data_IF_843389624281
#
_entry.id   IF_843389624281
#
_cell.length_a   1.000
_cell.length_b   1.000
_cell.length_c   1.000
_cell.angle_alpha   90.00
_cell.angle_beta   90.00
_cell.angle_gamma   90.00
#
_symmetry.space_group_name_H-M   'P 1'
#
loop_
_entity.id
_entity.type
_entity.pdbx_description
1 polymer ?
#
# COMPACT_ATOMS: atom_id res chain seq x y z
N UNK A 1 10.12 -5.96 13.77
CA UNK A 1 11.73 -5.57 13.74
C UNK A 1 12.68 -5.16 12.65
N UNK A 2 13.53 -4.24 12.74
CA UNK A 2 14.38 -4.02 11.49
C UNK A 2 15.37 -5.04 11.39
N UNK A 3 15.73 -5.65 12.84
CA UNK A 3 17.06 -6.63 12.79
C UNK A 3 16.05 -8.34 11.96
N UNK A 4 15.16 -8.48 12.30
CA UNK A 4 14.23 -9.32 11.80
C UNK A 4 13.75 -9.07 10.69
N UNK A 5 13.88 -8.13 9.62
CA UNK A 5 13.71 -7.68 8.05
C UNK A 5 15.00 -8.33 7.52
N UNK A 6 16.16 -8.22 8.55
CA UNK A 6 17.12 -8.10 7.81
C UNK A 6 17.75 -9.76 7.83
N UNK A 7 17.39 -10.29 8.83
CA UNK A 7 17.27 -12.11 8.96
C UNK A 7 16.46 -12.43 8.07
N UNK A 8 15.35 -12.42 7.81
CA UNK A 8 14.25 -13.23 6.58
C UNK A 8 15.13 -12.66 5.38
N UNK A 9 16.24 -11.73 4.64
CA UNK A 9 16.79 -11.68 3.68
C UNK A 9 17.97 -12.39 3.61
N UNK A 10 18.83 -12.29 4.83
CA UNK A 10 19.48 -13.03 4.78
C UNK A 10 19.87 -14.63 4.62
N UNK A 11 18.80 -15.29 5.61
CA UNK A 11 17.95 -16.66 5.30
C UNK A 11 17.84 -17.02 3.85
N UNK A 12 17.37 -16.05 2.99
CA UNK A 12 17.46 -16.15 1.63
C UNK A 12 18.43 -16.59 0.64
N UNK A 13 19.17 -15.52 1.21
CA UNK A 13 20.73 -15.70 0.21
C UNK A 13 21.08 -16.97 0.84
N UNK A 14 20.99 -16.97 2.32
CA UNK A 14 21.69 -18.70 2.53
C UNK A 14 21.31 -19.57 2.13
N UNK A 15 19.77 -19.61 1.53
CA UNK A 15 19.17 -21.31 1.54
C UNK A 15 19.54 -21.13 -0.17
N UNK A 16 19.21 -20.38 -1.07
CA UNK A 16 19.19 -19.99 -2.48
C UNK A 16 20.59 -19.22 -3.45
N UNK A 17 21.35 -18.62 -2.45
CA UNK A 17 22.17 -18.08 -3.04
C UNK A 17 21.70 -16.76 -4.24
N UNK A 18 20.56 -16.10 -3.56
CA UNK A 18 20.33 -15.22 -4.56
C UNK A 18 18.69 -14.56 -3.97
N UNK A 19 18.54 -13.60 -4.30
CA UNK A 19 16.96 -12.98 -4.07
C UNK A 19 16.60 -12.02 -5.21
N UNK A 20 15.51 -12.98 -5.83
CA UNK A 20 14.75 -12.03 -7.14
C UNK A 20 13.19 -11.60 -6.47
N UNK A 21 12.28 -11.91 -5.46
CA UNK A 21 11.33 -11.05 -5.10
C UNK A 21 11.24 -10.64 -3.80
N UNK A 22 10.63 -9.63 -3.26
CA UNK A 22 10.07 -9.33 -2.18
C UNK A 22 8.55 -8.64 -2.12
N UNK A 23 7.96 -9.85 -1.32
CA UNK A 23 6.97 -9.73 -1.37
C UNK A 23 6.30 -9.81 0.54
N UNK A 24 5.43 -8.42 0.79
CA UNK A 24 5.64 -7.90 2.03
C UNK A 24 3.79 -7.58 2.45
N UNK A 25 3.28 -8.94 2.26
CA UNK A 25 1.37 -8.49 2.72
C UNK A 25 1.39 -8.72 4.73
N UNK A 26 1.92 -9.30 5.04
CA UNK A 26 1.71 -9.05 6.23
C UNK A 26 0.88 -7.70 7.12
N UNK A 27 0.11 -7.96 8.03
CA UNK A 27 -0.42 -7.35 8.46
C UNK A 27 -1.36 -7.05 9.74
N UNK A 28 -1.89 -6.46 10.68
CA UNK A 28 -2.82 -6.36 11.54
C UNK A 28 -3.48 -5.40 11.83
N UNK A 29 -4.95 -5.32 12.50
CA UNK A 29 -5.87 -4.49 12.49
C UNK A 29 -6.01 -3.77 14.69
N UNK A 30 -6.21 -3.01 14.38
CA UNK A 30 -6.34 -2.49 15.94
C UNK A 30 -7.40 -1.05 15.50
N UNK A 31 -8.46 -1.17 15.14
CA UNK A 31 -9.76 -0.18 14.65
C UNK A 31 -10.07 0.59 15.98
N UNK A 32 -9.91 1.98 15.85
CA UNK A 32 -10.20 2.34 17.22
C UNK A 32 -11.15 3.62 16.41
N UNK A 33 -11.63 4.56 16.40
CA UNK A 33 -11.95 5.90 16.40
C UNK A 33 -10.66 6.95 16.74
N UNK A 34 -10.56 7.96 16.22
CA UNK A 34 -9.11 8.66 16.91
C UNK A 34 -9.35 9.26 18.13
N UNK A 35 -10.56 9.53 18.94
CA UNK A 35 -10.12 10.21 19.89
C UNK A 35 -10.35 9.23 20.89
N UNK A 36 -10.60 8.01 20.76
CA UNK A 36 -10.23 6.78 21.70
C UNK A 36 -9.12 6.22 21.29
N UNK A 37 -8.14 6.08 20.35
CA UNK A 37 -7.45 5.27 20.16
C UNK A 37 -6.19 5.09 20.89
N UNK A 38 -5.22 4.49 21.39
CA UNK A 38 -4.02 4.41 22.03
C UNK A 38 -3.26 4.42 21.04
N UNK A 39 -2.11 4.83 22.15
CA UNK A 39 -0.50 4.74 21.74
C UNK A 39 -0.16 3.67 20.91
N UNK A 40 -0.30 2.37 21.90
CA UNK A 40 -0.37 0.86 21.74
C UNK A 40 -1.05 0.38 20.14
N UNK A 41 -2.12 0.93 20.30
CA UNK A 41 -2.82 0.00 18.88
C UNK A 41 -2.40 1.17 17.90
N UNK A 42 -2.02 2.59 17.73
CA UNK A 42 -1.15 3.12 16.81
C UNK A 42 -0.08 2.62 16.68
N UNK A 43 0.64 2.39 17.38
CA UNK A 43 2.51 1.71 17.21
C UNK A 43 2.41 0.68 16.48
N UNK A 44 1.59 -0.31 17.38
CA UNK A 44 1.00 -1.73 16.51
C UNK A 44 1.33 -2.00 15.31
N UNK A 45 0.00 -1.01 14.79
CA UNK A 45 -0.07 -0.72 13.01
C UNK A 45 1.15 -0.40 12.36
N UNK A 46 1.32 0.59 12.65
CA UNK A 46 2.73 1.67 12.25
C UNK A 46 3.97 0.41 12.11
N UNK A 47 4.02 -0.32 13.12
CA UNK A 47 5.02 -1.32 12.96
C UNK A 47 5.31 -1.98 12.55
N UNK A 48 4.38 -3.38 12.61
CA UNK A 48 3.74 -4.25 11.51
C UNK A 48 4.07 -3.85 9.97
N UNK A 49 2.89 -3.03 9.57
CA UNK A 49 2.64 -2.84 8.36
C UNK A 49 3.85 -1.71 7.67
N UNK A 50 4.38 -0.45 8.55
CA UNK A 50 4.87 0.78 7.68
C UNK A 50 6.32 -0.23 8.13
N UNK A 51 6.99 -0.26 9.28
CA UNK A 51 7.97 -0.44 9.83
C UNK A 51 8.61 -1.59 9.32
N UNK A 52 7.27 -2.92 9.40
CA UNK A 52 7.45 -3.95 9.08
C UNK A 52 7.81 -4.61 7.12
N UNK A 53 7.05 -3.02 6.62
CA UNK A 53 7.83 -3.36 4.98
C UNK A 53 9.11 -2.76 4.95
N UNK A 54 9.25 -1.98 5.05
CA UNK A 54 10.96 -1.17 5.50
C UNK A 54 11.25 -1.89 5.89
N UNK A 55 11.77 -2.57 6.82
CA UNK A 55 12.91 -3.78 7.54
C UNK A 55 13.15 -4.70 6.75
N UNK A 56 12.31 -5.03 5.68
CA UNK A 56 12.44 -6.42 4.37
C UNK A 56 12.89 -5.43 3.20
N UNK A 57 12.70 -5.03 2.53
CA UNK A 57 12.67 -4.02 1.66
C UNK A 57 13.68 -3.15 1.58
N UNK A 58 14.19 -2.55 2.73
CA UNK A 58 15.55 -2.35 2.86
C UNK A 58 16.92 -2.54 2.37
N UNK A 59 17.32 -3.87 3.61
CA UNK A 59 17.98 -5.28 3.25
C UNK A 59 18.13 -5.84 1.63
N UNK A 60 16.65 -5.83 1.45
CA UNK A 60 16.71 -6.38 -0.37
C UNK A 60 16.88 -5.65 -1.24
N UNK A 61 17.13 -4.06 -1.16
CA UNK A 61 17.35 -3.35 -2.18
C UNK A 61 18.73 -3.32 -2.45
N UNK A 62 19.61 -3.58 -1.09
CA UNK A 62 20.99 -3.80 -1.70
C UNK A 62 21.39 -4.56 -2.45
N UNK A 63 21.03 -5.84 -2.29
CA UNK A 63 21.12 -7.30 -3.50
C UNK A 63 20.21 -6.90 -4.77
N UNK A 64 19.13 -6.44 -4.72
CA UNK A 64 18.60 -5.99 -6.16
C UNK A 64 19.54 -5.19 -6.81
N UNK A 65 19.93 -3.94 -6.09
CA UNK A 65 21.15 -2.94 -6.86
C UNK A 65 22.12 -3.64 -7.77
N UNK A 66 22.57 -4.68 -6.67
CA UNK A 66 24.13 -5.46 -7.62
C UNK A 66 23.49 -6.51 -7.98
N UNK A 67 22.87 -7.14 -8.12
CA UNK A 67 22.10 -8.35 -9.07
C UNK A 67 21.53 -7.14 -10.13
N UNK A 68 21.05 -6.17 -10.50
CA UNK A 68 20.37 -5.18 -11.58
C UNK A 68 19.24 -5.66 -11.87
N UNK A 69 18.53 -6.26 -10.99
CA UNK A 69 17.28 -6.68 -11.09
C UNK A 69 16.76 -6.92 -9.52
N UNK A 70 15.07 -7.41 -9.36
CA UNK A 70 14.79 -7.45 -8.17
C UNK A 70 12.94 -7.05 -8.68
N UNK A 71 12.21 -7.53 -7.59
CA UNK A 71 10.72 -7.45 -7.89
C UNK A 71 10.10 -7.10 -6.61
N UNK A 72 9.55 -5.76 -6.26
CA UNK A 72 9.19 -5.45 -4.82
C UNK A 72 7.57 -5.09 -4.89
N UNK A 73 6.63 -6.44 -4.36
CA UNK A 73 5.08 -6.16 -4.25
C UNK A 73 4.79 -6.03 -2.53
N UNK A 74 4.65 -4.89 -2.33
CA UNK A 74 3.90 -4.08 -1.16
C UNK A 74 2.71 -4.13 -1.12
N UNK A 75 2.00 -3.74 0.17
CA UNK A 75 0.57 -4.11 0.21
C UNK A 75 0.17 -2.78 0.79
N UNK A 76 -0.73 -1.75 0.34
CA UNK A 76 -1.37 -0.71 0.44
C UNK A 76 -2.82 -1.26 0.94
N UNK A 77 -3.63 -0.59 0.54
CA UNK A 77 -5.28 -0.38 0.94
C UNK A 77 -5.63 0.68 0.01
N UNK A 78 -7.59 0.71 -0.17
CA UNK A 78 -8.42 1.49 0.00
C UNK A 78 -8.71 2.42 1.05
N UNK A 79 -8.08 1.82 2.32
CA UNK A 79 -8.33 2.70 3.58
C UNK A 79 -7.11 3.72 3.40
N UNK A 80 -5.83 3.25 2.83
CA UNK A 80 -5.22 4.68 3.25
C UNK A 80 -5.42 5.66 1.85
N UNK A 81 -5.80 5.01 0.59
CA UNK A 81 -6.23 5.77 -0.26
C UNK A 81 -6.95 6.63 0.09
N UNK A 82 -8.09 6.49 -0.08
CA UNK A 82 -9.27 7.39 0.17
C UNK A 82 -9.83 7.55 1.56
N UNK A 83 -9.85 6.98 2.46
CA UNK A 83 -9.42 7.30 3.86
C UNK A 83 -11.02 6.45 4.47
N UNK A 84 -11.11 5.49 5.70
CA UNK A 84 -12.14 5.23 6.37
C UNK A 84 -11.96 5.32 7.92
N UNK A 85 -13.45 5.73 8.58
CA UNK A 85 -13.37 5.73 10.12
C UNK A 85 -12.93 5.07 10.31
N UNK A 86 -12.38 5.38 11.58
CA UNK A 86 -11.92 4.20 12.70
C UNK A 86 -10.31 3.42 12.81
N UNK A 87 -10.04 4.08 11.42
CA UNK A 87 -8.54 3.35 10.72
C UNK A 87 -7.33 4.30 10.61
N UNK A 88 -7.18 5.38 11.32
CA UNK A 88 -6.35 6.30 11.42
C UNK A 88 -5.15 6.10 11.29
N UNK A 89 -4.93 5.04 12.30
CA UNK A 89 -3.26 4.04 11.72
C UNK A 89 -2.80 3.20 11.10
N UNK A 90 -4.04 2.71 10.83
CA UNK A 90 -3.57 1.70 9.59
C UNK A 90 -3.91 2.47 7.93
N UNK A 91 -4.96 3.33 8.03
CA UNK A 91 -5.02 4.46 7.12
C UNK A 91 -3.27 4.94 6.68
N UNK A 92 -3.11 5.77 7.86
CA UNK A 92 -1.69 6.15 7.76
C UNK A 92 -0.61 5.16 7.21
N UNK A 93 -0.45 3.88 8.05
CA UNK A 93 0.63 3.13 7.73
C UNK A 93 0.26 2.67 6.22
N UNK A 94 -0.87 2.03 5.21
CA UNK A 94 -1.16 1.99 3.96
C UNK A 94 -0.80 2.90 3.05
N UNK A 95 -0.98 4.37 3.31
CA UNK A 95 -0.83 5.51 2.25
C UNK A 95 0.58 5.53 2.52
N UNK A 96 1.28 5.47 3.85
CA UNK A 96 2.96 5.47 3.75
C UNK A 96 3.34 4.39 3.32
N UNK A 97 3.00 3.20 3.04
CA UNK A 97 3.16 2.29 1.68
C UNK A 97 3.14 2.57 0.75
N UNK A 98 1.76 3.19 -0.22
CA UNK A 98 1.93 3.37 -1.31
C UNK A 98 2.61 4.45 -1.28
N UNK A 99 3.51 5.31 -0.86
CA UNK A 99 4.35 6.63 -0.90
C UNK A 99 5.11 6.08 -1.15
N UNK A 100 5.77 5.14 0.34
CA UNK A 100 7.32 4.11 0.26
C UNK A 100 7.35 3.59 -1.20
N UNK A 101 6.60 3.00 -2.09
CA UNK A 101 6.82 2.27 -3.25
C UNK A 101 7.29 3.20 -4.00
N UNK A 102 6.18 4.00 -3.83
CA UNK A 102 6.23 5.18 -5.23
C UNK A 102 8.05 5.78 -5.14
N UNK A 103 8.42 6.08 -3.93
CA UNK A 103 10.28 6.50 -3.96
C UNK A 103 10.86 5.39 -4.24
N UNK A 104 10.80 4.27 -3.65
CA UNK A 104 11.44 2.92 -4.08
C UNK A 104 11.74 2.43 -5.87
N UNK A 105 10.39 2.79 -5.89
CA UNK A 105 10.05 2.42 -7.32
C UNK A 105 10.99 3.14 -8.49
N UNK A 106 11.36 4.91 -7.75
CA UNK A 106 12.30 5.79 -8.57
C UNK A 106 13.84 5.47 -8.31
N UNK A 107 14.25 5.41 -7.45
CA UNK A 107 15.21 4.69 -6.82
C UNK A 107 16.01 3.47 -6.99
N UNK A 108 15.26 2.57 -7.19
CA UNK A 108 15.81 1.31 -7.83
C UNK A 108 14.85 1.27 -9.32
N UNK A 109 14.59 1.76 -10.07
CA UNK A 109 14.09 1.66 -11.45
C UNK A 109 15.36 1.38 -12.32
N UNK A 110 16.46 2.57 -12.43
CA UNK A 110 17.54 2.34 -12.90
C UNK A 110 18.51 1.31 -12.77
N UNK A 111 18.24 0.38 -11.80
CA UNK A 111 18.82 -0.92 -11.74
C UNK A 111 18.51 -2.10 -12.45
N UNK A 112 16.97 -1.85 -12.81
CA UNK A 112 15.83 -2.82 -13.34
C UNK A 112 15.39 -3.33 -12.56
N UNK A 113 14.89 -2.96 -11.10
CA UNK A 113 14.12 -3.14 -10.21
C UNK A 113 12.80 -2.66 -10.25
N UNK A 114 11.70 -3.40 -10.33
CA UNK A 114 10.47 -2.71 -10.00
C UNK A 114 10.14 -2.99 -8.84
N UNK A 115 9.00 -1.63 -8.06
CA UNK A 115 8.25 -1.56 -6.91
C UNK A 115 7.07 -1.59 -7.11
N UNK A 116 5.92 -1.94 -7.05
CA UNK A 116 4.56 -1.46 -7.21
C UNK A 116 3.88 -2.43 -5.51
N UNK A 117 2.33 -1.50 -5.93
CA UNK A 117 1.82 -1.63 -4.40
C UNK A 117 0.44 -2.26 -4.75
N UNK A 118 -0.21 -3.59 -3.97
CA UNK A 118 -1.39 -4.18 -4.06
C UNK A 118 -2.16 -3.34 -3.12
N UNK A 119 -3.44 -2.88 -3.36
CA UNK A 119 -4.70 -2.65 -2.86
C UNK A 119 -5.54 -3.80 -2.99
N UNK A 120 -5.75 -4.34 -2.06
CA UNK A 120 -6.18 -6.17 -2.51
C UNK A 120 -8.00 -5.77 -1.83
N UNK A 121 -8.72 -6.14 -2.72
CA UNK A 121 -10.19 -6.53 -1.73
C UNK A 121 -10.61 -7.67 -1.83
N UNK A 122 -10.46 -8.55 -0.64
CA UNK A 122 -10.82 -10.06 -0.43
C UNK A 122 -11.37 -10.04 0.87
N UNK A 123 -12.44 -10.95 0.59
CA UNK A 123 -12.98 -11.80 1.91
C UNK A 123 -11.92 -12.70 2.76
N UNK A 124 -11.70 -12.08 4.18
CA UNK A 124 -10.51 -12.66 4.99
C UNK A 124 -10.55 -13.10 6.36
N UNK A 125 -10.33 -13.37 7.18
CA UNK A 125 -10.17 -13.30 8.79
C UNK A 125 -9.88 -12.21 8.88
N UNK A 126 -9.24 -11.52 8.39
CA UNK A 126 -9.06 -9.73 8.97
C UNK A 126 -10.39 -9.29 8.41
N UNK A 127 -11.03 -9.20 7.04
CA UNK A 127 -12.16 -8.59 6.98
C UNK A 127 -13.36 -9.06 7.85
N UNK A 128 -13.67 -10.14 8.45
CA UNK A 128 -14.44 -10.78 9.11
C UNK A 128 -14.11 -10.73 10.54
N UNK A 129 -13.17 -9.85 11.07
CA UNK A 129 -12.99 -9.45 12.74
C UNK A 129 -12.89 -7.87 12.55
N UNK A 130 -13.87 -7.22 11.32
CA UNK A 130 -14.46 -6.02 11.33
C UNK A 130 -16.03 -5.91 11.71
N UNK A 131 -16.15 -5.01 12.60
CA UNK A 131 -17.97 -5.27 13.16
C UNK A 131 -18.55 -4.47 12.38
N UNK A 132 -20.00 -5.32 12.15
CA UNK A 132 -20.93 -5.07 10.84
C UNK A 132 -21.43 -3.45 10.80
N UNK A 133 -21.35 -2.82 12.06
CA UNK A 133 -21.85 -1.32 12.18
C UNK A 133 -20.44 -0.51 11.20
N UNK A 134 -19.40 -1.31 11.39
CA UNK A 134 -18.04 -0.80 10.98
C UNK A 134 -17.98 -1.33 9.25
N UNK A 135 -18.67 -2.25 8.92
CA UNK A 135 -18.62 -2.84 7.58
C UNK A 135 -19.61 -1.81 6.74
N UNK A 136 -20.89 -1.64 7.61
CA UNK A 136 -21.51 -1.17 6.92
C UNK A 136 -21.56 0.34 6.45
N UNK A 137 -20.73 1.06 7.31
CA UNK A 137 -20.29 2.63 6.99
C UNK A 137 -18.84 2.75 5.72
N UNK A 138 -18.17 1.46 5.40
CA UNK A 138 -17.43 1.52 4.11
C UNK A 138 -18.18 0.96 3.45
N UNK A 139 -19.23 0.08 2.91
CA UNK A 139 -19.91 -0.25 2.10
C UNK A 139 -20.83 0.84 1.07
N UNK A 140 -20.52 2.54 1.60
CA UNK A 140 -21.15 3.55 1.17
C UNK A 140 -19.42 4.48 0.20
N UNK A 141 -18.82 3.61 0.07
CA UNK A 141 -17.46 4.32 -0.14
C UNK A 141 -16.56 3.98 -1.94
N UNK A 142 -17.13 2.43 -1.54
CA UNK A 142 -16.75 1.46 -2.94
C UNK A 142 -17.72 1.02 -3.31
N UNK A 143 -18.87 1.81 -4.07
CA UNK A 143 -20.21 0.67 -4.72
C UNK A 143 -19.52 -0.11 -5.84
N UNK A 144 -19.47 -1.32 -6.05
CA UNK A 144 -19.32 -2.27 -7.14
C UNK A 144 -20.43 -1.53 -8.35
N UNK A 145 -20.04 -2.28 -9.14
CA UNK A 145 -21.03 -1.47 -10.42
C UNK A 145 -21.87 -2.78 -10.22
N UNK A 146 -23.07 -2.25 -10.41
CA UNK A 146 -24.42 -3.79 -10.15
C UNK A 146 -24.39 -4.96 -10.86
N UNK A 147 -23.49 -4.86 -12.33
CA UNK A 147 -23.01 -5.92 -12.76
C UNK A 147 -22.49 -6.97 -12.03
N UNK A 148 -21.23 -6.50 -11.28
CA UNK A 148 -20.35 -7.26 -10.55
C UNK A 148 -20.52 -8.04 -9.49
N UNK A 149 -21.00 -9.59 -9.90
CA UNK A 149 -20.76 -11.06 -9.19
C UNK A 149 -19.67 -11.21 -8.82
N UNK A 150 -19.28 -10.43 -7.51
CA UNK A 150 -18.20 -10.90 -6.82
C UNK A 150 -18.16 -11.71 -5.99
N UNK A 151 -17.54 -12.45 -6.12
CA UNK A 151 -16.73 -13.45 -4.99
C UNK A 151 -15.63 -13.10 -4.76
N UNK A 152 -15.71 -12.16 -3.08
CA UNK A 152 -14.28 -11.34 -2.91
C UNK A 152 -13.02 -12.97 -2.55
N UNK A 153 -12.93 -13.60 -3.25
CA UNK A 153 -11.98 -14.77 -2.94
C UNK A 153 -10.59 -14.05 -2.75
N UNK A 154 -9.89 -14.64 -1.57
CA UNK A 154 -8.42 -13.94 -1.94
C UNK A 154 -7.67 -14.35 -2.97
N UNK A 155 -7.41 -15.60 -3.66
CA UNK A 155 -7.24 -16.36 -4.75
C UNK A 155 -7.21 -15.85 -5.66
N UNK A 156 -8.24 -14.61 -5.61
CA UNK A 156 -8.70 -13.55 -7.20
C UNK A 156 -7.29 -12.43 -7.23
N UNK A 157 -6.73 -12.34 -6.12
CA UNK A 157 -5.51 -11.22 -5.54
C UNK A 157 -4.32 -11.90 -6.11
N UNK A 158 -3.82 -13.22 -6.31
CA UNK A 158 -2.83 -13.86 -5.95
C UNK A 158 -2.30 -13.78 -7.65
N UNK A 159 -3.43 -13.71 -8.72
CA UNK A 159 -2.45 -13.86 -10.13
C UNK A 159 -1.88 -13.06 -10.38
N UNK A 160 -2.74 -11.46 -10.37
CA UNK A 160 -2.26 -10.32 -9.91
C UNK A 160 -0.64 -9.87 -9.84
N UNK A 161 -0.56 -10.50 -8.25
CA UNK A 161 0.57 -10.34 -7.08
C UNK A 161 2.15 -11.14 -8.29
N UNK A 162 1.24 -12.44 -8.23
CA UNK A 162 2.42 -13.40 -9.52
C UNK A 162 2.94 -12.74 -11.14
N UNK A 163 1.75 -12.15 -11.35
CA UNK A 163 2.21 -11.32 -12.85
C UNK A 163 3.00 -10.32 -12.84
N UNK A 164 3.11 -9.37 -11.44
CA UNK A 164 4.19 -8.60 -11.03
C UNK A 164 5.09 -9.11 -10.97
N UNK A 165 5.73 -10.28 -10.79
CA UNK A 165 7.07 -10.87 -10.28
C UNK A 165 7.42 -11.31 -11.72
N UNK A 166 7.18 -11.10 -12.87
CA UNK A 166 7.70 -12.09 -13.91
C UNK A 166 7.62 -10.35 -14.20
N UNK A 167 8.92 -10.84 -15.68
CA UNK A 167 9.15 -9.92 -16.43
C UNK A 167 8.28 -9.18 -17.99
N UNK A 168 7.01 -9.95 -17.88
CA UNK A 168 6.15 -9.45 -19.01
C UNK A 168 5.27 -8.10 -17.95
N UNK A 169 5.38 -7.79 -16.71
CA UNK A 169 5.02 -6.59 -15.66
C UNK A 169 5.95 -5.89 -15.56
N UNK A 170 7.40 -5.62 -16.13
CA UNK A 170 8.57 -4.96 -15.98
C UNK A 170 8.47 -3.21 -16.54
N UNK A 171 7.08 -2.86 -17.47
CA UNK A 171 6.64 -1.46 -17.65
C UNK A 171 6.29 -1.01 -16.52
N UNK A 172 5.81 -1.87 -15.38
CA UNK A 172 4.67 -1.23 -14.66
C UNK A 172 5.94 -0.80 -13.52
N UNK A 173 6.28 0.33 -13.08
CA UNK A 173 7.03 0.39 -11.54
C UNK A 173 6.63 2.06 -10.54
N UNK A 174 6.36 1.52 -9.43
CA UNK A 174 5.82 2.88 -9.07
C UNK A 174 4.02 2.68 -8.71
N UNK A 175 3.27 2.18 -9.52
CA UNK A 175 1.91 2.20 -9.77
C UNK A 175 1.32 1.02 -8.32
N UNK A 176 -0.03 1.68 -8.00
CA UNK A 176 -0.90 0.88 -7.04
C UNK A 176 -1.96 0.39 -7.81
N UNK A 177 -2.00 -0.80 -7.70
CA UNK A 177 -3.17 -1.85 -8.38
C UNK A 177 -3.93 -1.96 -7.29
N UNK A 178 -5.09 -1.71 -7.68
CA UNK A 178 -6.24 -2.08 -6.98
C UNK A 178 -7.10 -3.48 -7.54
N UNK A 179 -7.03 -4.89 -6.65
CA UNK A 179 -7.18 -6.43 -7.16
C UNK A 179 -8.10 -6.59 -6.24
N UNK A 180 -9.99 -6.72 -6.55
CA UNK A 180 -10.43 -7.05 -6.48
C UNK A 180 -11.25 -8.43 -6.76
N UNK A 181 -11.82 -9.22 -7.00
CA UNK A 181 -12.87 -10.11 -7.64
C UNK A 181 -11.98 -10.12 -8.79
N UNK A 182 -12.55 -9.95 -10.11
CA UNK A 182 -12.42 -10.23 -11.53
C UNK A 182 -11.92 -8.65 -12.27
N UNK A 183 -12.09 -7.61 -10.90
CA UNK A 183 -11.40 -6.55 -11.47
C UNK A 183 -9.99 -5.78 -10.90
N UNK A 184 -9.38 -5.34 -11.96
CA UNK A 184 -8.12 -4.67 -12.11
C UNK A 184 -8.40 -3.15 -12.03
N UNK A 185 -7.65 -2.36 -11.20
CA UNK A 185 -7.90 -0.69 -11.35
C UNK A 185 -6.59 -0.60 -11.15
N UNK A 186 -5.84 0.64 -11.61
CA UNK A 186 -5.12 1.26 -10.95
C UNK A 186 -5.34 3.18 -10.62
N UNK A 187 -4.68 3.06 -9.56
CA UNK A 187 -4.98 4.10 -8.52
C UNK A 187 -4.34 5.32 -9.12
N UNK A 188 -4.74 6.11 -10.00
CA UNK A 188 -3.55 7.48 -10.26
C UNK A 188 -3.15 8.10 -8.91
N UNK A 189 -1.72 8.66 -8.96
CA UNK A 189 -0.91 9.15 -8.13
C UNK A 189 -1.38 10.88 -7.55
N UNK A 190 -1.12 11.20 -6.37
CA UNK A 190 -1.69 12.38 -6.18
C UNK A 190 -1.56 13.66 -7.08
N UNK A 191 -2.72 14.03 -7.66
CA UNK A 191 -2.50 15.23 -8.63
C UNK A 191 -3.09 16.47 -8.08
N UNK A 192 -2.71 17.94 -8.65
CA UNK A 192 -3.07 19.46 -8.30
C UNK A 192 -4.67 19.10 -9.35
N UNK A 193 -5.86 18.92 -8.46
CA UNK A 193 -7.06 19.19 -8.64
C UNK A 193 -7.12 20.35 -9.25
N UNK A 194 -6.48 20.98 -8.57
CA UNK A 194 -7.01 22.95 -8.58
C UNK A 194 -5.81 23.86 -7.82
N UNK A 195 -5.42 24.87 -8.72
CA UNK A 195 -4.76 25.79 -8.03
C UNK A 195 -4.94 27.31 -8.60
N UNK A 196 -5.01 28.28 -7.29
CA UNK A 196 -4.85 29.64 -7.46
C UNK A 196 -3.35 30.23 -7.12
N UNK A 197 -3.33 31.24 -8.06
CA UNK A 197 -1.84 32.23 -8.43
C UNK A 197 -2.48 33.44 -7.85
N UNK A 198 -1.85 34.50 -7.14
CA UNK A 198 -1.60 35.77 -7.38
C UNK A 198 0.01 36.22 -7.46
N UNK A 199 0.63 37.81 -7.64
CA UNK A 199 1.76 38.42 -7.68
C UNK A 199 2.29 37.99 -6.18
N UNK A 200 0.93 38.86 -5.20
CA UNK A 200 1.27 38.89 -3.82
C UNK A 200 1.40 37.88 -3.12
N UNK A 201 1.65 38.06 -1.67
CA UNK A 201 1.16 37.28 -0.57
C UNK A 201 -0.45 37.12 0.11
N UNK A 202 -0.77 35.96 0.14
CA UNK A 202 -2.33 35.48 0.13
C UNK A 202 -2.36 36.32 1.71
N UNK A 203 -4.00 37.08 1.99
CA UNK A 203 -4.71 37.55 2.96
C UNK A 203 -5.65 36.17 3.48
N UNK A 204 -5.87 36.12 4.69
CA UNK A 204 -6.71 34.86 5.04
C UNK A 204 -8.09 35.30 4.43
N UNK A 205 -8.62 36.79 4.33
CA UNK A 205 -9.39 37.57 3.55
C UNK A 205 -9.70 36.71 2.08
N UNK A 206 -8.61 37.11 1.69
CA UNK A 206 -8.45 36.96 -0.06
C UNK A 206 -8.91 35.18 -0.28
N UNK A 207 -8.06 34.19 0.98
CA UNK A 207 -7.89 32.94 0.82
C UNK A 207 -9.55 32.73 0.62
N UNK A 208 -10.27 33.03 1.95
CA UNK A 208 -11.96 32.75 2.13
C UNK A 208 -12.39 33.28 0.99
N UNK A 209 -12.48 33.96 -0.34
CA UNK A 209 -13.39 34.19 -1.14
C UNK A 209 -12.95 33.76 -1.95
N UNK A 210 -11.15 33.15 -2.37
CA UNK A 210 -10.78 32.59 -3.83
C UNK A 210 -10.75 30.70 -3.87
N UNK A 211 -10.58 30.16 -2.90
CA UNK A 211 -10.77 28.78 -2.31
C UNK A 211 -12.25 28.25 -1.94
N UNK A 212 -12.76 27.56 -2.77
CA UNK A 212 -14.52 26.99 -2.69
C UNK A 212 -14.52 25.98 -1.66
#
# INVERSE_FOLDING_TARGET
SVAGGQEIVDKAIEEFGRLDIVITPAGILRDRMIFNMTKEEWQDVIDVHLTGTFSVVAPASKIFREQKSGRIITFSSVSGLIGYSGQSNYGAAKDGIAGFTRVVAKELGKYGVTANAISPGANTRMTESIPDSTRAMRAGAFKPAEEDHFIYDPEDVAPVVAWLCTDAASHLNGEIIHAVGNRISLFNGYETRRSIRKASRWTVEELANAVP
#
